data_IF_485774722332
#
_entry.id   IF_485774722332
#
_cell.length_a   1.000
_cell.length_b   1.000
_cell.length_c   1.000
_cell.angle_alpha   90.00
_cell.angle_beta   90.00
_cell.angle_gamma   90.00
#
_symmetry.space_group_name_H-M   'P 1'
#
loop_
_entity.id
_entity.type
_entity.pdbx_description
1 polymer ?
#
# COMPACT_ATOMS: atom_id res chain seq x y z
N UNK A 1 22.16 20.40 20.87
CA UNK A 1 21.25 19.06 19.32
C UNK A 1 22.42 17.60 20.09
N UNK A 2 23.43 17.45 20.69
CA UNK A 2 23.91 16.57 21.36
C UNK A 2 23.31 15.38 21.80
N UNK A 3 22.12 15.82 22.94
CA UNK A 3 21.34 15.21 23.98
C UNK A 3 20.91 13.88 23.27
N UNK A 4 20.29 14.30 22.24
CA UNK A 4 18.61 13.90 21.46
C UNK A 4 19.50 12.62 21.48
N UNK A 5 20.58 12.51 19.98
CA UNK A 5 21.20 11.24 19.62
C UNK A 5 22.08 10.77 20.60
N UNK A 6 22.24 11.16 21.84
CA UNK A 6 23.14 10.20 22.69
C UNK A 6 21.62 9.39 23.39
N UNK A 7 20.74 9.75 24.07
CA UNK A 7 19.53 9.47 24.33
C UNK A 7 19.34 8.12 23.35
N UNK A 8 19.33 8.40 22.46
CA UNK A 8 18.62 7.51 21.59
C UNK A 8 20.02 6.13 21.13
N UNK A 9 21.10 6.47 21.47
CA UNK A 9 22.18 5.26 21.27
C UNK A 9 22.08 5.10 22.54
N UNK A 10 22.12 4.94 23.61
CA UNK A 10 22.17 4.84 24.67
C UNK A 10 21.21 3.63 25.12
N UNK A 11 20.25 4.23 24.63
CA UNK A 11 18.30 3.71 24.66
C UNK A 11 18.67 1.77 23.52
N UNK A 12 19.85 2.19 22.81
CA UNK A 12 19.94 1.02 21.49
C UNK A 12 20.73 0.23 21.99
N UNK A 13 21.47 0.63 22.89
CA UNK A 13 22.53 -0.30 23.01
C UNK A 13 22.32 -0.81 24.74
N UNK A 14 21.31 -0.64 25.12
CA UNK A 14 20.43 -1.62 26.61
C UNK A 14 19.36 -2.79 25.43
N UNK A 15 19.58 -2.42 23.83
CA UNK A 15 18.87 -4.09 23.26
C UNK A 15 19.64 -4.91 22.77
N UNK A 16 20.63 -4.54 23.21
CA UNK A 16 21.76 -5.78 22.83
C UNK A 16 22.06 -6.73 23.61
N UNK A 17 21.74 -6.51 25.07
CA UNK A 17 21.88 -7.32 25.99
C UNK A 17 20.28 -8.11 26.09
N UNK A 18 20.34 -9.21 25.58
CA UNK A 18 18.81 -9.98 25.45
C UNK A 18 18.63 -10.59 26.91
N UNK A 19 19.57 -10.73 27.84
CA UNK A 19 19.44 -11.87 28.74
C UNK A 19 18.70 -11.24 29.92
N UNK A 20 18.62 -10.01 30.24
CA UNK A 20 18.13 -8.94 30.85
C UNK A 20 17.15 -8.01 30.43
N UNK A 21 15.64 -8.01 30.89
CA UNK A 21 15.16 -6.48 30.66
C UNK A 21 15.79 -5.73 31.23
N UNK A 22 15.53 -3.82 30.72
CA UNK A 22 16.35 -2.95 30.73
C UNK A 22 14.96 -2.00 30.54
N UNK A 23 15.43 -0.89 31.38
CA UNK A 23 14.33 0.04 31.90
C UNK A 23 14.97 1.56 31.62
N UNK A 24 14.67 2.04 30.86
CA UNK A 24 15.16 3.55 30.57
C UNK A 24 14.21 4.82 30.64
N UNK A 25 14.99 6.06 30.95
CA UNK A 25 14.41 7.17 31.30
C UNK A 25 14.52 8.27 30.47
N UNK A 26 13.70 8.53 29.08
CA UNK A 26 14.27 9.18 28.45
C UNK A 26 13.34 10.91 29.03
N UNK A 27 14.49 11.93 29.27
CA UNK A 27 13.50 12.97 29.81
C UNK A 27 13.83 13.88 29.45
N UNK A 28 12.96 15.14 29.31
CA UNK A 28 13.11 16.75 28.91
C UNK A 28 12.01 17.58 29.33
N UNK A 29 12.35 18.94 28.81
CA UNK A 29 11.67 20.00 29.49
C UNK A 29 10.54 19.81 28.47
N UNK A 30 9.60 20.63 28.08
CA UNK A 30 8.83 21.35 27.38
C UNK A 30 9.38 22.15 26.47
N UNK A 31 9.07 21.81 24.85
CA UNK A 31 9.55 21.74 23.59
C UNK A 31 10.61 21.14 23.14
N UNK A 32 11.38 20.52 24.36
CA UNK A 32 12.81 19.82 23.69
C UNK A 32 12.61 18.88 22.57
N UNK A 33 11.39 18.74 21.97
CA UNK A 33 11.36 17.97 21.10
C UNK A 33 11.33 16.03 21.08
N UNK A 34 11.23 16.03 22.74
CA UNK A 34 10.75 14.33 22.91
C UNK A 34 9.71 13.69 22.31
N UNK A 35 8.60 14.66 21.36
CA UNK A 35 8.11 13.78 19.94
C UNK A 35 8.91 13.14 19.31
N UNK A 36 9.33 14.23 18.62
CA UNK A 36 10.53 13.77 17.26
C UNK A 36 11.77 12.67 17.85
N UNK A 37 12.15 12.81 19.11
CA UNK A 37 13.04 12.23 19.61
C UNK A 37 12.54 10.51 19.53
N UNK A 38 11.50 10.37 20.17
CA UNK A 38 10.49 9.05 19.86
C UNK A 38 9.98 8.34 18.28
N UNK A 39 9.76 9.37 17.76
CA UNK A 39 9.68 9.01 16.18
C UNK A 39 11.08 8.60 15.48
N UNK A 40 12.18 9.31 15.75
CA UNK A 40 13.01 8.99 15.13
C UNK A 40 13.82 7.34 16.10
N UNK A 41 13.69 6.77 17.13
CA UNK A 41 14.22 5.92 18.08
C UNK A 41 13.09 4.87 17.39
N UNK A 42 11.93 5.12 17.20
CA UNK A 42 10.97 3.84 16.29
C UNK A 42 11.21 3.75 15.20
N UNK A 43 11.79 4.87 13.82
CA UNK A 43 12.30 4.83 12.69
C UNK A 43 13.17 3.84 12.77
N UNK A 44 14.15 3.98 13.42
CA UNK A 44 15.73 2.83 14.11
C UNK A 44 15.01 1.46 14.51
N UNK A 45 14.42 1.39 15.40
CA UNK A 45 13.68 0.07 15.61
C UNK A 45 13.52 -0.55 14.74
N UNK A 46 12.69 0.36 13.73
CA UNK A 46 12.03 -0.73 12.44
C UNK A 46 12.84 -1.29 11.52
N UNK A 47 13.90 -0.33 11.56
CA UNK A 47 15.23 -0.56 10.59
C UNK A 47 16.23 -1.80 11.21
N UNK A 48 15.97 -1.96 12.17
CA UNK A 48 16.80 -3.03 13.02
C UNK A 48 15.71 -4.34 13.63
N UNK A 49 14.53 -4.03 12.53
CA UNK A 49 13.37 -5.39 12.95
C UNK A 49 13.16 -6.13 14.26
N UNK A 50 12.76 -4.76 14.84
CA UNK A 50 12.31 -4.87 16.11
C UNK A 50 10.97 -4.82 16.60
N UNK A 51 10.12 -5.69 17.08
CA UNK A 51 9.06 -5.55 17.34
C UNK A 51 8.52 -4.58 18.73
N UNK A 52 8.01 -3.29 18.38
CA UNK A 52 7.84 -2.15 19.10
C UNK A 52 6.69 -2.00 19.28
N UNK A 53 6.34 -2.32 20.51
CA UNK A 53 4.70 -1.62 21.39
C UNK A 53 5.06 -0.41 21.47
N UNK A 54 4.48 0.72 21.09
CA UNK A 54 4.03 2.54 21.34
C UNK A 54 2.97 2.43 22.05
N UNK A 55 3.51 3.24 23.34
CA UNK A 55 2.03 3.81 23.91
C UNK A 55 2.37 5.58 24.48
N UNK A 56 1.07 6.51 24.30
CA UNK A 56 1.54 7.52 24.40
C UNK A 56 -0.07 8.00 25.68
N UNK A 57 -0.47 8.36 26.79
CA UNK A 57 -1.23 9.10 27.57
C UNK A 57 -2.56 9.76 26.59
N UNK A 58 -2.04 10.16 26.21
CA UNK A 58 -3.62 10.69 24.67
C UNK A 58 -3.68 10.43 23.64
N UNK A 59 -5.01 10.65 23.12
CA UNK A 59 -4.99 10.41 21.54
C UNK A 59 -4.03 10.90 20.46
N UNK A 60 -4.13 12.59 21.39
CA UNK A 60 -3.48 13.03 20.36
C UNK A 60 -1.61 12.96 20.40
N UNK A 61 -1.39 12.43 21.42
CA UNK A 61 0.31 12.47 21.41
C UNK A 61 0.50 11.14 20.38
N UNK A 62 -0.84 10.10 20.54
CA UNK A 62 -0.62 8.67 19.92
C UNK A 62 -0.36 9.04 18.32
N UNK A 63 -1.36 9.76 17.82
CA UNK A 63 -1.63 10.27 16.36
C UNK A 63 -0.56 11.21 15.70
N UNK A 64 0.04 12.20 16.76
CA UNK A 64 1.74 12.92 16.72
C UNK A 64 2.61 12.37 16.44
N UNK A 65 2.75 11.13 17.19
CA UNK A 65 4.24 10.07 17.21
C UNK A 65 4.37 9.46 15.48
N UNK A 66 2.25 8.53 15.62
CA UNK A 66 2.71 7.89 14.20
C UNK A 66 2.84 8.52 13.30
N UNK A 67 2.05 10.09 13.14
CA UNK A 67 2.60 11.14 12.05
C UNK A 67 3.69 11.20 11.34
N UNK A 68 4.42 11.47 12.21
CA UNK A 68 5.92 11.87 12.65
C UNK A 68 6.82 10.22 12.21
N UNK A 69 6.40 9.43 12.16
CA UNK A 69 7.21 8.25 11.74
C UNK A 69 6.93 7.72 10.18
N UNK A 70 5.47 7.81 9.98
CA UNK A 70 4.94 7.72 8.72
C UNK A 70 5.83 8.97 7.54
N UNK A 71 6.02 9.87 8.19
CA UNK A 71 6.65 11.27 7.81
C UNK A 71 7.89 10.34 7.58
N UNK A 72 8.78 10.34 8.30
CA UNK A 72 10.33 9.65 8.66
C UNK A 72 10.29 8.59 7.50
N UNK A 73 9.34 7.61 7.43
CA UNK A 73 9.16 6.09 6.49
C UNK A 73 9.28 6.67 5.04
N UNK A 74 8.43 7.56 4.42
CA UNK A 74 7.48 8.31 3.57
C UNK A 74 9.26 8.95 2.65
N UNK A 75 9.88 9.74 3.57
CA UNK A 75 10.95 10.61 3.26
C UNK A 75 12.53 9.47 2.81
N UNK A 76 12.29 8.56 4.01
CA UNK A 76 13.06 7.44 3.59
C UNK A 76 13.46 6.99 1.93
N UNK A 77 11.95 6.48 1.57
CA UNK A 77 11.75 6.17 0.07
C UNK A 77 11.90 7.01 -0.66
N UNK A 78 12.14 8.05 -0.76
CA UNK A 78 12.97 9.37 -1.47
C UNK A 78 14.20 9.47 -2.04
N UNK A 79 14.47 9.16 -0.86
CA UNK A 79 16.51 9.00 -0.70
C UNK A 79 16.82 7.89 -0.87
N UNK A 80 16.72 6.82 -1.43
CA UNK A 80 17.33 5.47 -1.46
C UNK A 80 18.61 5.26 -1.63
N UNK A 81 19.13 5.56 -0.62
CA UNK A 81 21.03 5.17 -0.49
C UNK A 81 21.19 3.58 -0.59
N UNK A 82 22.00 3.45 -1.54
CA UNK A 82 22.13 1.52 -1.96
C UNK A 82 21.89 0.37 -0.97
N UNK A 83 22.48 1.34 0.59
CA UNK A 83 22.67 0.21 1.86
C UNK A 83 21.89 -0.12 2.74
N UNK A 84 20.66 0.87 2.74
CA UNK A 84 19.46 1.05 3.17
C UNK A 84 17.92 0.64 3.06
N UNK A 85 17.86 -1.20 4.34
CA UNK A 85 16.94 -1.77 4.44
C UNK A 85 15.47 -0.77 4.13
N UNK A 86 14.39 -1.25 3.18
CA UNK A 86 13.10 -0.35 2.85
C UNK A 86 12.65 -0.45 4.14
N UNK A 87 12.03 0.59 4.86
CA UNK A 87 10.82 0.15 5.74
C UNK A 87 9.58 0.09 5.04
N UNK A 88 9.16 -0.53 5.01
CA UNK A 88 7.49 -0.92 4.41
C UNK A 88 6.47 -0.31 5.22
N UNK A 89 5.49 0.37 4.58
CA UNK A 89 4.14 1.28 5.48
C UNK A 89 3.81 0.25 6.82
N UNK A 90 3.74 -1.30 5.70
CA UNK A 90 2.71 -2.04 6.12
C UNK A 90 3.43 -2.77 7.98
N UNK A 91 4.71 -2.43 7.77
CA UNK A 91 5.44 -3.06 8.68
C UNK A 91 4.98 -2.25 10.11
N UNK A 92 4.11 -0.74 10.53
CA UNK A 92 3.21 -0.26 11.23
C UNK A 92 1.76 -0.22 11.21
N UNK A 93 1.46 -0.58 12.58
CA UNK A 93 -0.16 -0.39 13.10
C UNK A 93 -0.69 0.32 13.74
N UNK A 94 -0.97 1.04 13.71
CA UNK A 94 -2.31 2.07 14.24
C UNK A 94 -3.60 1.76 14.81
N UNK A 95 -3.61 1.27 16.14
CA UNK A 95 -5.15 0.55 16.64
C UNK A 95 -5.78 1.59 17.87
N UNK A 96 -7.02 1.46 17.94
CA UNK A 96 -7.63 1.86 18.67
C UNK A 96 -9.09 2.22 18.11
N UNK A 97 -9.54 3.19 19.27
CA UNK A 97 -11.16 3.55 18.69
C UNK A 97 -11.18 4.80 17.74
N UNK A 98 -12.27 4.60 16.46
CA UNK A 98 -11.87 5.21 15.18
C UNK A 98 -12.36 6.84 15.94
N UNK A 99 -13.19 6.71 16.30
CA UNK A 99 -13.86 8.27 16.94
C UNK A 99 -13.39 9.00 17.70
N UNK A 100 -12.24 8.39 18.38
CA UNK A 100 -11.93 9.00 19.53
C UNK A 100 -10.23 9.62 19.27
N UNK A 101 -9.87 8.45 18.33
CA UNK A 101 -8.37 8.58 17.80
C UNK A 101 -8.35 10.12 16.68
N UNK A 102 -9.49 10.36 15.56
CA UNK A 102 -9.33 11.57 15.18
C UNK A 102 -8.26 11.14 13.76
N UNK A 103 -8.34 10.27 13.30
CA UNK A 103 -7.34 9.70 12.37
C UNK A 103 -7.32 11.00 10.79
N UNK A 104 -6.13 11.12 11.10
CA UNK A 104 -5.73 12.29 9.65
C UNK A 104 -5.59 11.77 8.25
N UNK A 105 -5.96 12.27 7.51
CA UNK A 105 -5.29 11.19 6.07
C UNK A 105 -3.58 11.13 5.80
N UNK A 106 -2.90 11.61 6.71
CA UNK A 106 -1.90 11.13 6.74
C UNK A 106 -0.94 10.06 7.54
N UNK A 107 -1.93 9.38 8.61
CA UNK A 107 -1.94 8.03 9.30
C UNK A 107 -3.18 7.16 8.79
N UNK A 108 -4.01 7.56 7.59
CA UNK A 108 -5.23 6.33 8.11
C UNK A 108 -4.53 5.20 7.05
N UNK A 109 -3.23 5.20 6.35
CA UNK A 109 -2.65 3.61 5.80
C UNK A 109 -2.39 2.63 6.74
N UNK A 110 -1.57 3.07 7.88
CA UNK A 110 -1.50 2.48 8.68
C UNK A 110 -2.42 2.48 10.18
N UNK A 111 -3.52 3.04 9.82
CA UNK A 111 -5.06 2.27 10.69
C UNK A 111 -5.41 1.16 10.26
N UNK A 112 -6.00 0.21 11.88
CA UNK A 112 -6.08 -1.34 11.64
C UNK A 112 -7.48 -1.38 11.01
N UNK A 113 -8.46 -0.65 11.27
CA UNK A 113 -9.63 -1.02 10.27
C UNK A 113 -10.13 -0.16 8.99
N UNK A 114 -8.93 0.40 8.60
CA UNK A 114 -8.98 0.92 7.45
C UNK A 114 -8.01 -0.42 6.54
N UNK A 115 -7.23 -0.59 6.89
CA UNK A 115 -6.60 -2.25 6.82
C UNK A 115 -7.49 -3.33 6.49
N UNK A 116 -8.03 -3.39 7.32
CA UNK A 116 -9.13 -4.16 7.41
C UNK A 116 -10.39 -3.85 6.04
N UNK A 117 -10.81 -3.00 6.11
CA UNK A 117 -11.99 -2.45 5.10
C UNK A 117 -11.07 -3.00 3.64
N UNK A 118 -9.79 -2.46 3.14
CA UNK A 118 -9.20 -2.90 1.93
C UNK A 118 -8.52 -3.93 2.04
N UNK A 119 -8.70 -5.46 3.07
CA UNK A 119 -8.49 -6.38 2.44
C UNK A 119 -9.15 -7.07 2.51
N UNK A 120 -10.74 -6.72 3.09
CA UNK A 120 -12.43 -7.14 2.37
C UNK A 120 -12.40 -6.58 1.10
N UNK A 121 -12.26 -5.91 0.66
CA UNK A 121 -12.10 -5.84 -0.76
C UNK A 121 -11.30 -6.13 -1.45
N UNK A 122 -9.76 -6.62 -0.70
CA UNK A 122 -9.08 -7.39 -1.88
C UNK A 122 -9.33 -8.85 -1.91
N UNK A 123 -10.02 -9.31 -0.58
CA UNK A 123 -10.22 -11.04 -0.98
C UNK A 123 -11.10 -11.23 -0.96
N UNK A 124 -12.38 -10.26 -2.54
CA UNK A 124 -13.62 -10.58 -2.73
C UNK A 124 -13.63 -10.99 -3.63
N UNK A 125 -15.07 -12.25 -3.78
CA UNK A 125 -15.16 -13.56 -4.86
C UNK A 125 -14.64 -12.43 -6.29
N UNK A 126 -15.27 -11.27 -6.24
CA UNK A 126 -15.84 -11.22 -7.95
C UNK A 126 -14.56 -9.87 -7.98
N UNK A 127 -13.86 -9.40 -7.22
CA UNK A 127 -13.60 -7.89 -7.47
C UNK A 127 -11.81 -8.13 -6.99
N UNK A 128 -11.79 -9.24 -5.73
CA UNK A 128 -10.00 -9.80 -5.40
C UNK A 128 -9.00 -10.16 -6.28
N UNK A 129 -7.98 -10.12 -5.21
CA UNK A 129 -6.74 -10.34 -6.32
C UNK A 129 -6.93 -11.64 -6.83
N UNK A 130 -7.06 -12.81 -6.61
CA UNK A 130 -7.94 -14.18 -7.04
C UNK A 130 -8.47 -13.97 -7.78
N UNK A 131 -9.43 -13.26 -8.49
CA UNK A 131 -10.38 -13.25 -9.39
C UNK A 131 -9.28 -12.15 -10.59
N UNK A 132 -8.64 -11.45 -10.22
CA UNK A 132 -8.28 -10.02 -11.06
C UNK A 132 -7.06 -10.94 -11.46
N UNK A 133 -6.34 -12.17 -10.95
CA UNK A 133 -5.23 -13.06 -11.21
C UNK A 133 -5.88 -14.02 -12.61
N UNK A 134 -6.44 -14.86 -12.27
CA UNK A 134 -7.20 -15.37 -12.67
C UNK A 134 -7.84 -15.09 -13.61
N UNK A 135 -8.41 -13.49 -14.04
CA UNK A 135 -9.24 -13.27 -15.40
C UNK A 135 -7.63 -12.75 -16.47
N UNK A 136 -6.39 -12.47 -15.65
CA UNK A 136 -5.28 -11.68 -15.98
C UNK A 136 -4.64 -13.10 -16.98
N UNK A 137 -4.64 -14.22 -16.32
CA UNK A 137 -4.32 -15.83 -16.30
C UNK A 137 -5.02 -16.10 -18.17
N UNK A 138 -6.14 -16.36 -17.59
CA UNK A 138 -7.41 -16.34 -18.65
C UNK A 138 -7.19 -15.75 -19.58
N UNK A 139 -7.14 -14.62 -20.09
CA UNK A 139 -6.68 -13.74 -20.91
C UNK A 139 -5.73 -13.78 -21.78
N UNK A 140 -4.13 -14.41 -20.62
CA UNK A 140 -3.01 -14.50 -21.38
C UNK A 140 -3.04 -15.89 -22.02
N UNK A 141 -3.82 -16.95 -21.49
CA UNK A 141 -3.90 -18.27 -22.21
C UNK A 141 -4.91 -18.46 -23.38
N UNK A 142 -5.81 -17.55 -23.72
CA UNK A 142 -7.40 -17.77 -23.92
C UNK A 142 -7.19 -16.70 -24.93
N UNK A 143 -6.15 -15.63 -25.60
CA UNK A 143 -6.06 -14.71 -26.04
C UNK A 143 -6.37 -14.54 -27.31
N UNK A 144 -5.86 -15.34 -28.06
CA UNK A 144 -5.89 -16.04 -29.19
C UNK A 144 -7.37 -15.78 -29.80
N UNK A 145 -7.78 -17.12 -29.19
CA UNK A 145 -9.04 -17.48 -29.09
C UNK A 145 -10.62 -16.82 -28.80
N UNK A 146 -9.96 -15.86 -27.91
CA UNK A 146 -11.11 -14.66 -27.18
C UNK A 146 -10.66 -13.69 -28.95
N UNK A 147 -9.71 -13.36 -29.32
CA UNK A 147 -9.61 -12.43 -30.79
C UNK A 147 -10.51 -13.23 -31.50
N UNK A 148 -10.59 -14.86 -31.82
CA UNK A 148 -11.06 -15.53 -33.04
C UNK A 148 -12.75 -14.45 -32.47
N UNK A 149 -13.31 -14.99 -31.22
CA UNK A 149 -14.88 -14.72 -30.98
C UNK A 149 -14.78 -13.35 -31.04
N UNK A 150 -14.04 -12.67 -31.16
CA UNK A 150 -14.44 -11.14 -31.21
C UNK A 150 -14.36 -10.67 -32.55
N UNK A 151 -13.32 -10.86 -33.29
CA UNK A 151 -13.84 -10.90 -34.92
C UNK A 151 -15.28 -11.50 -35.65
N UNK A 152 -15.57 -12.79 -34.98
CA UNK A 152 -16.52 -13.26 -35.64
C UNK A 152 -17.96 -11.90 -35.40
N UNK A 153 -17.86 -11.73 -33.88
CA UNK A 153 -18.77 -10.84 -33.37
C UNK A 153 -18.90 -9.68 -34.34
N UNK A 154 -17.56 -9.02 -34.33
CA UNK A 154 -17.90 -8.03 -35.27
C UNK A 154 -17.96 -8.05 -36.45
N UNK A 155 -18.35 -9.25 -37.22
CA UNK A 155 -18.06 -9.40 -38.57
C UNK A 155 -19.94 -9.43 -38.65
N UNK A 156 -20.53 -9.91 -37.72
CA UNK A 156 -22.07 -10.34 -37.97
C UNK A 156 -22.45 -9.36 -37.30
N UNK A 157 -22.07 -8.03 -36.52
CA UNK A 157 -22.41 -7.42 -35.98
C UNK A 157 -22.55 -5.52 -38.04
N UNK A 158 -21.27 -6.05 -38.52
CA UNK A 158 -21.01 -5.06 -39.70
C UNK A 158 -22.06 -5.93 -41.11
N UNK A 159 -22.63 -7.21 -41.05
CA UNK A 159 -24.06 -7.86 -41.81
C UNK A 159 -25.02 -7.34 -41.38
N UNK A 160 -25.42 -7.32 -39.96
CA UNK A 160 -26.62 -6.28 -39.42
C UNK A 160 -26.37 -5.10 -39.56
N UNK A 161 -25.71 -4.70 -39.55
CA UNK A 161 -25.50 -3.04 -40.32
C UNK A 161 -25.56 -2.83 -41.88
N UNK A 162 -25.38 -3.62 -42.63
CA UNK A 162 -25.74 -3.89 -44.17
C UNK A 162 -27.21 -3.76 -44.74
N UNK A 163 -27.81 -4.65 -43.72
CA UNK A 163 -29.13 -4.68 -43.73
C UNK A 163 -30.10 -3.68 -43.71
N UNK A 164 -29.50 -2.71 -42.40
CA UNK A 164 -30.12 -1.47 -42.33
C UNK A 164 -29.36 -0.25 -42.98
N UNK A 165 -29.80 0.28 -44.05
CA UNK A 165 -29.72 1.25 -44.83
C UNK A 165 -30.25 2.44 -44.10
N UNK A 166 -29.49 3.31 -42.79
CA UNK A 166 -28.87 4.52 -42.83
C UNK A 166 -27.90 5.17 -42.20
N UNK A 167 -27.39 6.22 -42.83
CA UNK A 167 -26.23 6.94 -43.06
C UNK A 167 -25.30 7.18 -41.74
N UNK A 168 -24.44 6.45 -41.01
CA UNK A 168 -23.54 7.25 -40.55
C UNK A 168 -22.03 6.92 -40.90
N UNK A 169 -21.35 7.79 -41.26
CA UNK A 169 -19.78 7.47 -41.30
C UNK A 169 -18.85 7.17 -40.39
N UNK A 170 -18.07 5.79 -40.56
CA UNK A 170 -17.36 5.31 -39.90
C UNK A 170 -17.34 3.80 -39.64
N UNK A 171 -16.84 3.17 -40.94
CA UNK A 171 -16.39 2.07 -40.78
C UNK A 171 -15.42 1.45 -39.70
N UNK A 172 -16.54 0.94 -38.64
CA UNK A 172 -15.41 -0.06 -37.53
C UNK A 172 -14.48 -0.56 -38.42
N UNK A 173 -13.02 -0.30 -37.89
CA UNK A 173 -12.12 -1.06 -38.48
C UNK A 173 -12.25 -2.03 -37.37
N UNK A 174 -12.04 -3.23 -37.67
CA UNK A 174 -11.94 -4.25 -36.89
C UNK A 174 -10.42 -4.24 -36.29
N UNK A 175 -10.01 -4.34 -34.83
CA UNK A 175 -9.30 -3.69 -34.17
C UNK A 175 -8.43 -5.27 -34.77
N UNK A 176 -6.72 -4.94 -34.86
CA UNK A 176 -5.43 -5.75 -35.08
C UNK A 176 -5.57 -6.49 -33.69
N UNK A 177 -5.22 -8.00 -34.01
CA UNK A 177 -5.07 -8.76 -32.33
C UNK A 177 -4.05 -8.06 -31.30
N UNK A 178 -2.79 -7.25 -32.04
CA UNK A 178 -2.52 -6.80 -31.06
C UNK A 178 -2.83 -5.65 -30.39
N UNK A 179 -3.74 -4.84 -31.26
CA UNK A 179 -4.55 -3.43 -30.64
C UNK A 179 -6.09 -4.02 -29.68
N UNK A 180 -6.39 -5.22 -29.97
CA UNK A 180 -7.61 -6.02 -28.90
C UNK A 180 -6.55 -6.26 -27.57
N UNK A 181 -5.50 -6.84 -27.74
CA UNK A 181 -4.74 -7.76 -26.47
C UNK A 181 -4.03 -6.61 -26.08
N UNK A 182 -3.56 -5.57 -26.89
CA UNK A 182 -3.72 -4.44 -25.94
C UNK A 182 -4.23 -3.78 -25.07
N UNK A 183 -5.30 -3.10 -25.42
CA UNK A 183 -6.40 -3.06 -24.94
C UNK A 183 -7.03 -3.82 -23.80
N UNK A 184 -7.21 -4.86 -24.01
CA UNK A 184 -7.62 -6.31 -22.88
C UNK A 184 -6.95 -5.90 -21.68
N UNK A 185 -5.12 -6.61 -22.48
CA UNK A 185 -4.32 -6.25 -21.15
C UNK A 185 -4.71 -4.91 -20.17
N UNK A 186 -5.01 -4.15 -20.41
CA UNK A 186 -4.64 -2.99 -19.83
C UNK A 186 -5.69 -2.55 -19.01
N UNK A 187 -6.86 -3.50 -19.53
CA UNK A 187 -8.07 -3.61 -18.48
C UNK A 187 -7.73 -4.14 -17.08
N UNK A 188 -8.04 -5.74 -17.34
CA UNK A 188 -6.90 -6.70 -16.34
C UNK A 188 -5.95 -6.67 -15.56
N UNK A 189 -5.25 -6.24 -16.23
CA UNK A 189 -3.79 -5.66 -15.41
C UNK A 189 -3.86 -4.28 -14.56
N UNK A 190 -5.18 -3.37 -15.05
CA UNK A 190 -5.36 -2.10 -14.07
C UNK A 190 -6.20 -2.67 -12.88
N UNK A 191 -7.10 -3.55 -12.82
CA UNK A 191 -7.98 -4.14 -11.71
C UNK A 191 -6.80 -5.03 -10.85
N UNK A 192 -5.89 -6.00 -11.56
CA UNK A 192 -4.72 -6.36 -10.90
C UNK A 192 -4.02 -5.63 -10.23
N UNK A 193 -3.27 -4.49 -10.72
CA UNK A 193 -2.30 -3.29 -9.99
C UNK A 193 -3.00 -2.94 -8.88
N UNK A 194 -4.07 -2.46 -9.03
CA UNK A 194 -4.86 -1.68 -7.78
C UNK A 194 -5.26 -2.88 -7.30
N UNK A 195 -5.73 -3.57 -7.15
CA UNK A 195 -5.70 -5.14 -6.24
C UNK A 195 -4.07 -5.53 -5.45
N UNK A 196 -2.99 -5.62 -5.90
CA UNK A 196 -1.81 -5.71 -5.50
C UNK A 196 -1.23 -4.40 -4.73
N UNK A 197 -1.77 -3.77 -5.07
CA UNK A 197 -1.09 -2.38 -4.65
C UNK A 197 -1.76 -2.27 -3.02
N UNK A 198 -3.23 -2.31 -3.03
CA UNK A 198 -3.77 -2.45 -1.88
C UNK A 198 -3.15 -3.82 -0.77
N UNK A 199 -3.43 -4.58 -1.49
CA UNK A 199 -2.75 -6.22 -0.60
C UNK A 199 -1.44 -5.21 -0.35
N UNK A 200 -0.74 -5.38 -0.80
CA UNK A 200 0.86 -4.78 -0.40
C UNK A 200 1.50 -4.44 0.41
N UNK A 201 0.32 -3.00 0.59
CA UNK A 201 0.70 -1.61 1.43
C UNK A 201 -0.48 -2.25 3.36
N UNK A 202 -1.24 -3.46 2.85
CA UNK A 202 -1.97 -3.53 3.92
C UNK A 202 -1.33 -5.19 4.38
N UNK A 203 -0.09 -5.45 3.76
CA UNK A 203 -0.45 -7.31 4.22
C UNK A 203 1.41 -7.38 4.40
N UNK A 204 2.04 -7.49 5.47
CA UNK A 204 3.35 -7.71 5.73
C UNK A 204 3.58 -8.92 6.46
N UNK A 205 4.37 -9.55 5.46
CA UNK A 205 4.89 -11.22 6.46
C UNK A 205 5.84 -11.37 7.49
#
# INVERSE_FOLDING_TARGET
MILQAEAILTSLDSLKCCHKPSVELIWGPPGTGKTKTTSVMLFILLKMKYRTLTCAPTNVAITQVASRLVKLISESFKNPSAEMDICPLGDVLLFGNKHRLKIGQDITEIYLDYRVDRLVECLGSITGWKHCISSTSGFLEDCVSDYDIYVENELIKLKKLADKEEATKGKRKISSLIDFARSRFNLTASSLRTCMFKFCNSFTV
#
